data_IF_606461971070
#
_entry.id   IF_606461971070
#
_cell.length_a   1.000
_cell.length_b   1.000
_cell.length_c   1.000
_cell.angle_alpha   90.00
_cell.angle_beta   90.00
_cell.angle_gamma   90.00
#
_symmetry.space_group_name_H-M   'P 1'
#
loop_
_entity.id
_entity.type
_entity.pdbx_description
1 polymer ?
#
# COMPACT_ATOMS: atom_id res chain seq x y z
N UNK A 1 -4.06 13.34 10.00
CA UNK A 1 -3.90 13.93 11.19
C UNK A 1 -2.97 15.38 11.10
N UNK A 2 -3.29 16.04 11.86
CA UNK A 2 -3.22 16.90 11.64
C UNK A 2 -3.56 18.22 12.73
N UNK A 3 -2.94 18.99 13.27
CA UNK A 3 -3.65 20.48 14.20
C UNK A 3 -4.73 20.69 14.18
N UNK A 4 -5.73 20.46 15.25
CA UNK A 4 -7.00 21.51 14.51
C UNK A 4 -7.25 22.95 14.58
N UNK A 5 -6.48 23.36 16.07
CA UNK A 5 -5.98 24.60 16.11
C UNK A 5 -6.05 25.42 14.94
N UNK A 6 -4.87 25.02 14.14
CA UNK A 6 -4.17 25.59 13.27
C UNK A 6 -4.91 25.47 12.07
N UNK A 7 -5.91 24.44 11.71
CA UNK A 7 -6.37 23.79 9.73
C UNK A 7 -7.73 24.01 9.63
N UNK A 8 -8.54 23.62 11.41
CA UNK A 8 -9.86 23.39 11.07
C UNK A 8 -10.80 24.21 10.19
N UNK A 9 -11.30 25.37 10.56
CA UNK A 9 -12.15 26.33 10.05
C UNK A 9 -12.01 27.17 8.76
N UNK A 10 -10.74 26.63 7.80
CA UNK A 10 -10.89 26.78 6.35
C UNK A 10 -10.30 25.79 5.65
N UNK A 11 -9.05 25.05 5.55
CA UNK A 11 -8.32 24.37 4.79
C UNK A 11 -8.98 22.67 4.68
N UNK A 12 -9.11 22.35 6.37
CA UNK A 12 -9.16 20.79 6.57
C UNK A 12 -10.61 20.69 5.60
N UNK A 13 -11.96 21.84 6.02
CA UNK A 13 -12.92 21.65 5.43
C UNK A 13 -13.05 21.81 3.84
N UNK A 14 -12.54 22.30 3.16
CA UNK A 14 -11.97 22.50 1.57
C UNK A 14 -11.01 20.57 0.87
N UNK A 15 -10.17 20.77 1.74
CA UNK A 15 -9.30 19.36 1.70
C UNK A 15 -11.01 18.13 1.85
N UNK A 16 -11.26 17.74 2.97
CA UNK A 16 -12.32 16.75 3.17
C UNK A 16 -13.66 16.90 1.88
N UNK A 17 -14.06 18.12 2.02
CA UNK A 17 -14.43 18.11 0.51
C UNK A 17 -14.29 17.74 -1.04
N UNK A 18 -12.90 18.09 -1.36
CA UNK A 18 -12.35 17.79 -2.60
C UNK A 18 -12.32 15.90 -2.59
N UNK A 19 -12.05 15.75 -1.16
CA UNK A 19 -11.22 14.58 -1.46
C UNK A 19 -12.62 12.90 -1.20
N UNK A 20 -14.08 13.57 -0.28
CA UNK A 20 -15.31 12.97 -0.91
C UNK A 20 -15.54 13.64 -2.29
N UNK A 21 -15.03 14.23 -3.02
CA UNK A 21 -16.00 14.22 -4.43
C UNK A 21 -15.36 13.50 -5.17
N UNK A 22 -13.84 13.27 -5.38
CA UNK A 22 -13.24 12.23 -5.95
C UNK A 22 -13.07 10.63 -5.39
N UNK A 23 -14.29 10.55 -4.48
CA UNK A 23 -14.84 9.43 -3.71
C UNK A 23 -13.65 8.72 -3.03
N UNK A 24 -13.13 9.19 -1.93
CA UNK A 24 -12.01 8.88 -1.43
C UNK A 24 -12.13 8.79 0.00
N UNK A 25 -12.71 7.77 0.43
CA UNK A 25 -12.62 7.52 1.97
C UNK A 25 -12.12 8.63 2.85
N UNK A 26 -12.58 9.38 3.79
CA UNK A 26 -11.27 9.56 4.77
C UNK A 26 -12.01 10.12 5.77
N UNK A 27 -10.59 9.26 6.69
CA UNK A 27 -10.97 9.81 8.20
C UNK A 27 -10.40 10.46 8.94
N UNK A 28 -10.92 11.35 9.48
CA UNK A 28 -10.50 12.57 10.41
C UNK A 28 -10.93 12.52 11.60
N UNK A 29 -9.50 12.42 12.29
CA UNK A 29 -9.59 12.77 13.46
C UNK A 29 -9.56 13.95 14.41
N UNK A 30 -10.55 14.43 15.03
CA UNK A 30 -11.08 15.41 15.81
C UNK A 30 -9.98 15.84 17.30
N UNK A 31 -8.94 16.24 16.90
CA UNK A 31 -7.99 16.48 18.18
C UNK A 31 -8.42 17.58 19.25
N UNK A 32 -9.77 17.50 18.89
CA UNK A 32 -9.76 18.79 20.03
C UNK A 32 -11.69 18.44 21.49
N UNK A 33 -11.90 16.75 20.69
CA UNK A 33 -12.76 15.86 21.67
C UNK A 33 -12.14 15.08 22.46
N UNK A 34 -10.75 14.61 22.73
CA UNK A 34 -10.02 13.77 23.47
C UNK A 34 -9.38 14.30 23.92
N UNK A 35 -9.48 15.47 25.13
CA UNK A 35 -8.53 16.12 26.14
C UNK A 35 -8.15 14.98 26.98
N UNK A 36 -7.15 14.11 26.86
CA UNK A 36 -6.64 13.55 28.13
C UNK A 36 -6.67 11.80 28.02
N UNK A 37 -6.26 11.15 26.92
CA UNK A 37 -6.28 9.94 27.14
C UNK A 37 -5.20 9.90 26.24
N UNK A 38 -4.52 8.36 26.37
CA UNK A 38 -4.11 7.81 24.96
C UNK A 38 -4.96 7.14 23.41
N UNK A 39 -4.20 7.25 22.74
CA UNK A 39 -4.54 7.04 20.86
C UNK A 39 -5.35 6.19 21.22
N UNK A 40 -7.11 6.69 20.97
CA UNK A 40 -8.42 5.42 21.30
C UNK A 40 -7.90 4.27 20.07
N UNK A 41 -8.53 3.12 20.73
CA UNK A 41 -8.40 1.73 19.69
C UNK A 41 -9.03 1.81 18.36
N UNK A 42 -9.93 2.82 18.31
CA UNK A 42 -10.60 3.25 16.68
C UNK A 42 -9.85 3.90 15.66
N UNK A 43 -9.36 5.21 16.72
CA UNK A 43 -8.20 5.75 15.44
C UNK A 43 -6.71 5.26 15.41
N UNK A 44 -6.09 3.83 16.28
CA UNK A 44 -5.31 3.07 15.69
C UNK A 44 -5.61 2.46 14.79
N UNK A 45 -7.14 2.13 15.18
CA UNK A 45 -7.27 0.75 13.68
C UNK A 45 -7.78 1.70 12.60
N UNK A 46 -8.33 2.91 12.38
CA UNK A 46 -8.24 3.71 11.43
C UNK A 46 -6.51 3.99 10.99
N UNK A 47 -5.72 4.03 11.27
CA UNK A 47 -4.60 4.39 11.00
C UNK A 47 -4.07 3.44 10.42
N UNK A 48 -4.13 1.87 10.83
CA UNK A 48 -3.80 0.69 10.94
C UNK A 48 -4.09 0.41 9.14
N UNK A 49 -5.79 0.53 8.82
CA UNK A 49 -6.53 0.01 8.14
C UNK A 49 -6.49 1.15 6.64
N UNK A 50 -6.13 2.51 6.94
CA UNK A 50 -5.44 2.82 6.13
C UNK A 50 -4.81 2.84 4.80
N UNK A 51 -4.91 2.98 3.69
CA UNK A 51 -4.10 2.67 2.20
C UNK A 51 -2.80 4.39 2.70
N UNK A 52 -3.21 5.16 3.05
CA UNK A 52 -2.68 6.45 2.60
C UNK A 52 -2.85 7.38 4.25
N UNK A 53 -1.92 7.97 4.35
CA UNK A 53 -1.94 9.13 5.50
C UNK A 53 -1.75 10.71 4.91
N UNK A 54 -2.47 11.19 5.43
CA UNK A 54 -2.00 12.53 4.69
C UNK A 54 -1.59 12.82 6.55
N UNK A 55 -0.50 14.17 6.58
CA UNK A 55 0.23 15.02 7.57
C UNK A 55 0.59 16.22 7.81
N UNK A 56 -0.59 16.68 7.90
CA UNK A 56 -0.51 18.37 7.85
C UNK A 56 0.28 19.17 8.93
N UNK A 57 1.09 19.75 8.66
CA UNK A 57 2.09 19.76 9.38
C UNK A 57 2.37 21.35 9.33
N UNK A 58 1.61 21.51 10.72
CA UNK A 58 1.38 23.94 10.66
C UNK A 58 2.31 24.02 12.21
N UNK A 59 2.22 25.17 12.27
CA UNK A 59 2.91 26.16 12.98
C UNK A 59 2.43 25.58 14.80
N UNK A 60 1.87 25.02 14.98
CA UNK A 60 1.30 24.62 16.27
C UNK A 60 1.44 23.21 16.73
N UNK A 61 1.54 22.48 15.43
CA UNK A 61 1.40 20.63 15.01
C UNK A 61 2.11 20.05 16.11
N UNK A 62 3.58 20.50 16.67
CA UNK A 62 4.51 19.74 17.18
C UNK A 62 3.88 20.00 19.42
N UNK A 63 3.19 21.03 19.18
CA UNK A 63 2.35 21.83 20.70
C UNK A 63 1.61 20.55 20.67
N UNK A 64 1.46 19.42 19.98
CA UNK A 64 0.04 18.24 20.62
C UNK A 64 1.23 17.09 20.63
N UNK A 65 1.42 16.74 21.91
CA UNK A 65 1.55 15.43 22.18
C UNK A 65 0.76 14.04 21.50
N UNK A 66 -0.70 14.36 21.75
CA UNK A 66 -1.22 13.73 20.41
C UNK A 66 -1.23 13.40 18.91
N UNK A 67 -0.94 15.05 18.72
CA UNK A 67 -0.47 14.61 16.64
C UNK A 67 0.73 14.35 16.29
N UNK A 68 1.54 14.30 17.79
CA UNK A 68 2.88 13.68 17.46
C UNK A 68 2.74 11.96 17.81
N UNK A 69 2.06 11.44 18.79
CA UNK A 69 1.96 10.25 18.84
C UNK A 69 1.30 9.43 17.67
N UNK A 70 0.10 10.36 17.18
CA UNK A 70 -0.26 9.48 16.18
C UNK A 70 0.81 9.78 14.95
N UNK A 71 1.63 10.58 14.86
CA UNK A 71 2.71 10.60 13.30
C UNK A 71 3.97 9.61 13.91
N UNK A 72 4.00 8.97 14.96
CA UNK A 72 4.63 7.93 14.99
C UNK A 72 3.99 6.84 15.04
N UNK A 73 3.15 6.55 15.34
CA UNK A 73 2.16 5.35 14.78
C UNK A 73 2.29 5.63 13.10
N UNK A 74 1.67 6.64 12.39
CA UNK A 74 1.71 6.34 10.56
C UNK A 74 3.11 6.17 10.44
N UNK A 75 4.07 6.52 10.83
CA UNK A 75 5.67 6.23 10.01
C UNK A 75 5.35 4.55 11.12
N UNK A 76 5.79 3.91 12.12
CA UNK A 76 4.91 2.34 12.50
C UNK A 76 4.45 2.23 11.05
N UNK A 77 3.16 2.44 10.65
CA UNK A 77 2.66 1.86 9.59
C UNK A 77 3.71 2.12 8.27
N UNK A 78 3.83 2.54 7.72
CA UNK A 78 4.68 3.31 6.35
C UNK A 78 5.56 1.86 6.55
N UNK A 79 6.04 1.93 7.55
CA UNK A 79 7.67 0.66 7.31
C UNK A 79 7.12 -0.86 7.41
N UNK A 80 6.37 -0.62 8.41
CA UNK A 80 5.27 -2.24 8.09
C UNK A 80 4.55 -2.92 7.75
N UNK A 81 3.85 -1.91 7.22
CA UNK A 81 2.63 -2.47 6.26
C UNK A 81 2.74 -1.81 4.57
N UNK A 82 3.37 -0.97 5.02
CA UNK A 82 3.90 -0.04 3.48
C UNK A 82 2.72 0.72 2.95
N UNK A 83 2.30 1.34 4.51
CA UNK A 83 0.96 2.52 3.93
C UNK A 83 2.05 3.89 3.49
N UNK A 84 1.54 4.69 2.37
CA UNK A 84 1.75 6.06 2.08
C UNK A 84 1.27 6.90 2.86
N UNK A 85 2.96 7.43 3.21
CA UNK A 85 2.58 8.81 3.44
C UNK A 85 2.74 10.03 2.85
N UNK A 86 2.35 11.04 2.62
CA UNK A 86 2.30 12.42 2.01
C UNK A 86 2.14 13.66 3.42
N UNK A 87 3.55 14.18 3.35
CA UNK A 87 3.47 15.30 4.60
C UNK A 87 3.11 16.38 3.48
N UNK A 88 2.10 17.39 4.02
CA UNK A 88 1.79 18.68 3.69
C UNK A 88 2.46 19.65 4.75
N UNK A 89 3.33 20.97 4.08
CA UNK A 89 3.24 21.93 5.26
C UNK A 89 3.31 22.87 4.51
N UNK A 90 1.98 23.25 6.09
CA UNK A 90 1.14 24.23 5.87
C UNK A 90 1.28 25.31 6.83
N UNK A 91 1.97 26.42 6.21
CA UNK A 91 2.15 27.81 6.54
C UNK A 91 3.28 27.77 7.63
N UNK A 92 4.35 26.31 7.26
CA UNK A 92 5.43 26.22 8.56
C UNK A 92 6.54 26.03 7.02
N UNK A 93 8.25 26.10 7.12
CA UNK A 93 9.33 26.32 6.46
C UNK A 93 9.38 24.55 6.70
N UNK A 94 9.94 23.63 5.73
CA UNK A 94 9.85 22.36 5.99
C UNK A 94 11.31 22.29 6.63
N UNK A 95 11.92 23.16 6.66
CA UNK A 95 13.09 23.14 7.39
C UNK A 95 12.74 23.06 9.00
N UNK A 96 12.78 23.85 9.14
CA UNK A 96 11.91 24.04 10.86
C UNK A 96 11.56 22.93 11.43
N UNK A 97 10.49 22.55 10.49
CA UNK A 97 9.84 20.92 10.71
C UNK A 97 10.90 19.84 11.11
N UNK A 98 11.83 19.62 10.32
CA UNK A 98 13.11 19.20 10.20
C UNK A 98 13.54 18.91 11.16
N UNK A 99 14.58 20.04 11.24
CA UNK A 99 15.41 20.64 12.22
C UNK A 99 14.58 20.73 13.82
N UNK A 100 13.36 21.16 13.96
CA UNK A 100 13.41 21.34 14.87
C UNK A 100 13.33 22.85 15.60
N UNK A 101 13.34 23.59 14.73
CA UNK A 101 13.46 25.05 14.90
C UNK A 101 12.35 25.91 14.53
N UNK A 102 12.06 27.13 15.30
CA UNK A 102 10.86 28.04 15.60
C UNK A 102 10.05 27.45 16.40
N UNK A 103 8.96 27.69 15.90
CA UNK A 103 7.47 27.08 16.63
C UNK A 103 8.02 25.45 17.02
N UNK A 104 8.74 25.12 16.34
CA UNK A 104 8.72 23.12 16.78
C UNK A 104 9.76 23.19 17.81
N UNK A 105 10.48 24.24 17.52
CA UNK A 105 11.67 23.97 19.15
C UNK A 105 11.24 24.49 20.16
N UNK A 106 10.20 25.43 19.95
CA UNK A 106 9.54 26.06 21.19
C UNK A 106 8.76 24.59 22.00
N UNK A 107 8.25 24.23 20.80
CA UNK A 107 7.39 22.99 21.34
C UNK A 107 7.97 21.80 22.16
N UNK A 108 9.38 21.31 21.43
CA UNK A 108 10.34 20.45 22.03
C UNK A 108 10.79 20.79 23.29
N UNK A 109 11.14 21.94 23.27
CA UNK A 109 11.52 22.85 24.92
C UNK A 109 10.84 22.63 25.66
N UNK A 110 9.45 22.49 25.66
CA UNK A 110 8.37 22.73 26.74
C UNK A 110 8.36 20.69 26.61
N UNK A 111 8.22 20.00 25.89
CA UNK A 111 8.06 18.60 25.94
C UNK A 111 9.14 17.93 26.72
N UNK A 112 10.28 18.49 26.70
CA UNK A 112 11.66 18.02 27.20
C UNK A 112 11.10 17.99 28.89
N UNK A 113 11.09 19.62 29.04
CA UNK A 113 10.50 19.52 30.78
C UNK A 113 9.54 18.81 30.75
N UNK A 114 8.47 18.99 30.41
CA UNK A 114 7.27 18.14 31.00
C UNK A 114 7.16 16.70 30.78
N UNK A 115 8.38 16.05 30.39
CA UNK A 115 8.39 14.53 29.85
C UNK A 115 9.81 13.66 30.28
N UNK A 116 10.50 14.96 31.48
CA UNK A 116 11.82 14.57 31.87
C UNK A 116 12.25 13.24 32.23
N UNK A 117 11.20 12.43 32.58
CA UNK A 117 10.89 11.05 32.99
C UNK A 117 10.98 9.90 31.75
N UNK A 118 10.80 10.45 30.53
CA UNK A 118 10.49 9.60 29.37
C UNK A 118 11.22 10.27 27.98
N UNK A 119 12.10 10.60 28.44
CA UNK A 119 13.17 11.46 27.22
C UNK A 119 13.16 10.42 26.10
N UNK A 120 12.71 9.14 25.82
CA UNK A 120 12.85 8.36 24.86
C UNK A 120 11.90 8.23 23.86
N UNK A 121 10.71 8.75 24.55
CA UNK A 121 9.08 9.46 23.70
C UNK A 121 9.58 10.58 23.31
N UNK A 122 9.99 11.72 24.01
CA UNK A 122 10.56 12.93 23.41
C UNK A 122 11.09 12.80 22.23
N UNK A 123 11.99 12.08 22.32
CA UNK A 123 12.96 11.42 20.83
C UNK A 123 12.79 10.78 19.82
N UNK A 124 11.60 9.81 20.28
CA UNK A 124 10.56 9.42 18.94
C UNK A 124 9.71 10.49 17.95
N UNK A 125 9.57 11.59 18.68
CA UNK A 125 8.88 12.77 18.34
C UNK A 125 9.51 13.72 17.64
N UNK A 126 10.94 13.53 17.77
CA UNK A 126 11.79 14.37 17.30
C UNK A 126 12.33 13.72 15.99
N UNK A 127 12.56 12.13 15.84
CA UNK A 127 12.69 11.30 15.07
C UNK A 127 11.63 11.17 13.61
N UNK A 128 10.68 10.98 14.56
CA UNK A 128 9.43 10.83 13.62
C UNK A 128 9.14 12.38 12.63
N UNK A 129 8.95 13.45 13.28
CA UNK A 129 9.36 14.45 12.54
C UNK A 129 10.67 14.46 11.02
N UNK A 130 11.48 14.49 11.55
CA UNK A 130 12.68 14.82 10.75
C UNK A 130 12.44 13.26 9.86
N UNK A 131 12.11 12.42 10.30
CA UNK A 131 11.73 11.71 9.32
C UNK A 131 10.52 11.86 8.10
N UNK A 132 9.13 12.10 8.31
CA UNK A 132 8.00 12.45 7.36
C UNK A 132 9.05 13.34 6.93
N UNK A 133 9.51 14.39 7.53
CA UNK A 133 10.23 15.88 6.73
C UNK A 133 11.03 15.60 5.47
N UNK A 134 11.52 14.43 5.38
CA UNK A 134 12.62 13.81 4.27
C UNK A 134 11.37 13.04 3.31
N UNK A 135 10.38 13.13 3.50
CA UNK A 135 9.72 12.43 2.37
C UNK A 135 8.97 13.58 1.94
N UNK A 136 8.74 13.02 0.64
CA UNK A 136 8.32 13.97 -0.63
C UNK A 136 6.78 14.13 -0.38
N UNK A 137 6.82 15.75 -0.35
CA UNK A 137 4.95 16.49 -0.13
C UNK A 137 4.76 17.55 -0.28
N UNK A 138 3.71 18.51 0.14
CA UNK A 138 3.55 19.53 -0.59
C UNK A 138 3.51 20.95 0.63
N UNK A 139 4.19 21.72 -0.27
CA UNK A 139 4.32 23.26 0.46
C UNK A 139 3.61 24.45 -0.25
N UNK A 140 2.62 24.64 1.27
CA UNK A 140 1.95 25.55 0.76
C UNK A 140 2.10 26.62 0.33
N UNK A 141 3.68 27.72 0.66
CA UNK A 141 4.50 28.38 0.49
C UNK A 141 4.40 28.64 -1.05
N UNK A 142 4.43 27.25 -2.10
CA UNK A 142 5.29 27.63 -3.22
C UNK A 142 3.40 27.71 -3.95
N UNK A 143 2.08 28.15 -3.33
CA UNK A 143 0.76 27.99 -3.71
C UNK A 143 0.47 29.56 -3.35
N UNK A 144 -0.37 30.08 -4.50
CA UNK A 144 -1.53 31.48 -4.30
C UNK A 144 -2.07 31.23 -2.83
N UNK A 145 -2.95 30.00 -3.46
CA UNK A 145 -4.13 30.05 -2.56
C UNK A 145 -4.85 28.63 -1.96
N UNK A 146 -5.37 28.10 -0.87
CA UNK A 146 -5.56 26.92 -0.63
C UNK A 146 -6.51 26.08 -2.19
N UNK A 147 -7.39 26.79 -2.50
CA UNK A 147 -7.89 26.26 -3.62
C UNK A 147 -7.07 25.34 -4.78
N UNK A 148 -6.31 26.06 -4.96
CA UNK A 148 -5.23 25.26 -5.76
C UNK A 148 -4.46 24.27 -5.11
N UNK A 149 -3.64 24.72 -3.81
CA UNK A 149 -2.96 23.77 -3.03
C UNK A 149 -4.38 22.27 -2.88
N UNK A 150 -5.42 22.79 -2.48
CA UNK A 150 -6.34 21.62 -2.41
C UNK A 150 -5.78 20.36 -3.24
N UNK A 151 -6.26 21.32 -4.59
CA UNK A 151 -6.63 20.33 -5.44
C UNK A 151 -5.73 19.64 -5.89
N UNK A 152 -4.33 20.36 -6.09
CA UNK A 152 -2.72 18.80 -6.18
C UNK A 152 -3.00 18.41 -5.20
N UNK A 153 -3.08 18.83 -3.74
CA UNK A 153 -2.82 17.24 -3.29
C UNK A 153 -3.77 16.46 -3.55
N UNK A 154 -5.35 16.57 -3.22
CA UNK A 154 -6.19 15.51 -4.33
C UNK A 154 -5.61 14.63 -5.43
N UNK A 155 -5.05 15.71 -6.39
CA UNK A 155 -4.61 14.69 -7.44
C UNK A 155 -3.49 13.78 -7.57
N UNK A 156 -2.27 14.21 -6.34
CA UNK A 156 -1.11 13.68 -5.87
C UNK A 156 -1.93 12.70 -5.44
N UNK A 157 -2.75 12.41 -4.28
CA UNK A 157 -3.28 11.58 -3.77
C UNK A 157 -4.03 10.19 -4.36
N UNK A 158 -4.93 11.07 -5.71
CA UNK A 158 -5.52 9.93 -6.21
C UNK A 158 -4.64 9.27 -7.62
N UNK A 159 -3.52 9.56 -7.90
CA UNK A 159 -2.35 9.50 -8.31
C UNK A 159 -1.69 7.94 -7.61
N UNK A 160 -1.07 8.17 -6.53
CA UNK A 160 -0.65 7.10 -5.70
C UNK A 160 -1.22 5.97 -5.48
N UNK A 161 -2.84 6.71 -4.91
CA UNK A 161 -4.01 5.13 -4.61
C UNK A 161 -4.39 4.64 -5.91
N UNK A 162 -4.80 4.83 -7.11
CA UNK A 162 -4.52 4.42 -8.36
C UNK A 162 -3.13 3.50 -8.71
N UNK A 163 -1.98 3.91 -8.61
CA UNK A 163 -0.96 3.09 -9.11
C UNK A 163 -0.86 2.38 -7.59
N UNK A 164 -1.15 2.13 -6.65
CA UNK A 164 -1.37 1.34 -5.50
C UNK A 164 -2.14 0.27 -6.45
N UNK A 165 -3.41 0.50 -6.32
CA UNK A 165 -4.57 -0.46 -6.98
C UNK A 165 -3.82 -1.48 -7.38
N UNK A 166 -3.45 -0.56 -8.99
CA UNK A 166 -2.68 -1.24 -10.09
C UNK A 166 -1.99 -2.57 -9.46
N UNK A 167 -0.76 -2.18 -8.79
CA UNK A 167 0.04 -2.84 -7.76
C UNK A 167 -0.25 -3.72 -7.11
N UNK A 168 -1.66 -3.81 -6.91
CA UNK A 168 -1.55 -4.90 -5.67
C UNK A 168 -2.63 -5.93 -6.58
N UNK A 169 -3.77 -5.50 -7.74
CA UNK A 169 -4.27 -6.42 -8.83
C UNK A 169 -3.43 -7.26 -9.34
N UNK A 170 -1.91 -6.56 -9.76
CA UNK A 170 -1.39 -7.36 -10.63
C UNK A 170 -0.69 -8.41 -9.77
N UNK A 171 0.15 -8.09 -8.47
CA UNK A 171 0.64 -8.86 -7.62
C UNK A 171 -0.57 -10.36 -7.66
N UNK A 172 -1.54 -9.47 -7.05
CA UNK A 172 -2.54 -10.85 -7.11
C UNK A 172 -2.90 -11.80 -8.32
N UNK A 173 -2.75 -11.66 -9.86
CA UNK A 173 -2.55 -11.89 -11.06
C UNK A 173 -1.57 -12.68 -10.77
N UNK A 174 -0.21 -12.81 -10.54
CA UNK A 174 1.16 -12.76 -10.83
C UNK A 174 0.59 -14.08 -9.96
N UNK A 175 0.38 -14.09 -8.42
CA UNK A 175 0.10 -15.19 -7.38
C UNK A 175 -1.05 -16.17 -8.41
N UNK A 176 -1.83 -15.96 -8.85
CA UNK A 176 -2.98 -16.70 -9.05
C UNK A 176 -1.98 -17.76 -10.25
N UNK A 177 -1.20 -17.21 -11.54
CA UNK A 177 -0.60 -17.37 -12.88
C UNK A 177 0.59 -18.10 -12.11
N UNK A 178 1.08 -17.93 -10.81
CA UNK A 178 2.27 -19.27 -10.28
C UNK A 178 1.75 -20.10 -9.45
N UNK A 179 0.79 -20.07 -8.73
CA UNK A 179 -0.59 -21.15 -8.25
C UNK A 179 -0.89 -22.15 -9.24
N UNK A 180 -1.33 -21.53 -10.51
CA UNK A 180 -1.80 -22.18 -11.54
C UNK A 180 -0.24 -23.17 -12.56
N UNK A 181 0.46 -22.45 -12.52
CA UNK A 181 1.47 -22.69 -13.31
C UNK A 181 2.19 -24.28 -12.38
N UNK A 182 2.24 -24.38 -11.29
CA UNK A 182 2.95 -25.09 -10.09
C UNK A 182 2.05 -26.10 -10.18
N UNK A 183 0.84 -26.47 -10.47
CA UNK A 183 -0.18 -27.24 -10.07
C UNK A 183 -1.14 -28.23 -11.20
N UNK A 184 -1.20 -27.15 -11.96
CA UNK A 184 -1.96 -27.06 -12.85
C UNK A 184 -1.23 -27.86 -14.52
N UNK A 185 0.01 -27.01 -14.41
CA UNK A 185 0.61 -27.18 -15.85
C UNK A 185 1.31 -28.77 -15.86
N UNK A 186 1.58 -29.58 -14.58
CA UNK A 186 2.41 -30.75 -14.50
C UNK A 186 1.32 -31.56 -14.55
N UNK A 187 0.13 -31.74 -14.30
CA UNK A 187 -0.61 -32.16 -14.56
C UNK A 187 -1.46 -32.50 -16.06
N UNK A 188 -1.73 -31.70 -16.40
CA UNK A 188 -1.94 -31.21 -17.91
C UNK A 188 -0.45 -31.95 -18.64
N UNK A 189 0.33 -31.87 -18.52
CA UNK A 189 1.80 -32.50 -19.39
C UNK A 189 1.59 -33.56 -19.15
N UNK A 190 1.72 -34.50 -17.90
CA UNK A 190 1.42 -35.66 -17.76
C UNK A 190 0.35 -36.55 -18.94
N UNK A 191 -0.91 -35.89 -18.52
CA UNK A 191 -2.16 -36.66 -19.08
C UNK A 191 -1.95 -36.35 -20.94
N UNK A 192 -1.11 -35.32 -21.36
CA UNK A 192 -1.19 -35.52 -22.98
C UNK A 192 0.60 -36.40 -23.35
N UNK A 193 0.78 -36.15 -23.06
CA UNK A 193 2.02 -37.20 -22.58
C UNK A 193 1.79 -38.64 -22.79
N UNK A 194 1.04 -39.38 -21.28
CA UNK A 194 0.29 -40.60 -21.55
C UNK A 194 -0.79 -40.54 -23.16
N UNK A 195 -1.35 -39.86 -23.06
CA UNK A 195 -2.61 -39.96 -24.79
C UNK A 195 -1.56 -39.93 -26.02
N UNK A 196 -0.41 -39.73 -25.81
CA UNK A 196 0.55 -39.65 -27.42
C UNK A 196 0.75 -41.26 -26.92
N UNK A 197 1.38 -41.67 -26.15
CA UNK A 197 1.92 -42.72 -25.85
C UNK A 197 1.15 -44.23 -26.51
N UNK A 198 -0.32 -43.85 -26.03
CA UNK A 198 -1.81 -44.39 -25.56
C UNK A 198 -1.69 -44.63 -27.51
N UNK A 199 -1.79 -43.21 -28.13
CA UNK A 199 -2.34 -43.46 -29.82
C UNK A 199 -0.70 -43.79 -30.53
N UNK A 200 0.46 -43.89 -30.17
CA UNK A 200 1.21 -44.80 -30.89
C UNK A 200 1.48 -46.19 -30.34
N UNK A 201 0.86 -46.41 -29.41
CA UNK A 201 0.65 -47.90 -29.54
C UNK A 201 -0.31 -48.29 -29.74
N UNK A 202 -1.49 -48.02 -30.01
CA UNK A 202 -2.48 -47.98 -30.86
C UNK A 202 -2.14 -48.36 -32.24
N UNK A 203 -1.61 -47.21 -32.85
CA UNK A 203 -0.93 -46.99 -34.53
C UNK A 203 0.29 -48.62 -34.64
N UNK A 204 0.85 -48.44 -33.57
CA UNK A 204 1.94 -49.87 -33.79
C UNK A 204 1.39 -51.22 -33.57
N UNK A 205 -0.05 -51.30 -33.03
CA UNK A 205 -0.82 -52.79 -33.01
C UNK A 205 -1.43 -52.82 -33.93
N UNK A 206 -2.26 -51.39 -34.82
CA UNK A 206 -2.86 -51.88 -35.92
C UNK A 206 -1.80 -51.85 -37.26
N UNK A 207 -0.32 -51.26 -37.14
CA UNK A 207 0.48 -51.58 -37.95
C UNK A 207 0.73 -53.12 -38.13
N UNK A 208 0.98 -53.68 -36.81
CA UNK A 208 1.88 -54.97 -36.69
C UNK A 208 0.46 -55.78 -36.99
N UNK A 209 -0.84 -55.62 -36.43
CA UNK A 209 -1.72 -56.26 -37.11
C UNK A 209 -2.07 -56.65 -38.63
N UNK A 210 -2.08 -55.44 -39.07
CA UNK A 210 -1.73 -55.50 -40.53
C UNK A 210 -0.62 -56.16 -41.70
N UNK A 211 0.54 -55.96 -40.75
CA UNK A 211 1.67 -57.05 -40.91
C UNK A 211 1.60 -58.25 -41.11
N UNK A 212 1.17 -58.35 -39.98
CA UNK A 212 1.05 -59.94 -40.04
C UNK A 212 -0.23 -60.63 -40.60
N UNK A 213 -1.27 -60.04 -41.16
CA UNK A 213 -2.51 -60.40 -41.76
C UNK A 213 -1.39 -60.55 -43.28
N UNK A 214 -0.85 -59.28 -43.96
CA UNK A 214 -0.32 -58.97 -45.47
C UNK A 214 0.68 -60.33 -45.44
N UNK A 215 1.54 -61.09 -44.50
CA UNK A 215 2.40 -62.08 -44.37
C UNK A 215 1.73 -63.39 -44.72
N UNK A 216 1.27 -63.69 -43.17
CA UNK A 216 0.89 -64.98 -42.93
C UNK A 216 -0.64 -65.29 -43.74
N UNK A 217 -1.46 -64.73 -44.45
CA UNK A 217 -2.71 -64.88 -45.04
C UNK A 217 -2.24 -65.50 -46.33
N UNK A 218 -1.13 -64.71 -46.88
CA UNK A 218 -0.75 -65.63 -48.41
C UNK A 218 0.01 -66.75 -48.08
N UNK A 219 0.71 -66.70 -47.12
CA UNK A 219 1.29 -68.46 -46.79
C UNK A 219 0.17 -69.16 -45.98
N UNK A 220 -0.47 -68.95 -45.64
CA UNK A 220 -1.93 -69.71 -45.11
C UNK A 220 -2.83 -70.17 -46.57
N UNK A 221 -3.20 -69.12 -47.40
CA UNK A 221 -3.39 -69.25 -48.39
C UNK A 221 -2.62 -70.46 -49.25
N UNK A 222 -1.75 -70.11 -49.34
CA UNK A 222 -0.63 -71.31 -50.12
C UNK A 222 -0.82 -72.92 -49.86
N UNK A 223 -0.46 -72.94 -48.23
CA UNK A 223 -0.65 -74.24 -47.38
C UNK A 223 -1.96 -75.16 -47.38
N UNK A 224 -3.11 -74.48 -47.66
CA UNK A 224 -4.64 -74.90 -47.88
C UNK A 224 -4.93 -75.55 -49.63
N UNK A 225 -3.86 -74.99 -50.17
CA UNK A 225 -3.72 -75.39 -51.73
C UNK A 225 -3.30 -76.33 -52.04
N UNK A 226 -2.89 -77.31 -51.32
CA UNK A 226 -2.09 -78.84 -51.18
C UNK A 226 -3.17 -79.31 -50.04
#
# INVERSE_FOLDING_TARGET
NFRGEDTRKNFLGHLKAALYEKGIETFVDDDQLEKGKSISPQLLQAIEDSCCAIVILSPNYASSTWCLDELVKILDCMKTKGQIVIPIFYHVDPFDVRKQTGTFGEAFANHEQNFEDDMEKVKSWKDALAEVSNLAGLDSQSYRDDATFVSDIVEELSSKVSTLMSSKIDKRQSKKKAFIESRLYPCISATLTLGRFLCFFILYIVVFTLFIFKIFIPFFIYLLRE
#
